data_IF_610773685817
#
_entry.id   IF_610773685817
#
_cell.length_a   1.000
_cell.length_b   1.000
_cell.length_c   1.000
_cell.angle_alpha   90.00
_cell.angle_beta   90.00
_cell.angle_gamma   90.00
#
_symmetry.space_group_name_H-M   'P 1'
#
loop_
_entity.id
_entity.type
_entity.pdbx_description
1 polymer ?
#
# COMPACT_ATOMS: atom_id res chain seq x y z
N UNK A 1 18.05 3.00 -24.38
CA UNK A 1 17.41 3.23 -23.49
C UNK A 1 16.38 4.08 -23.86
N UNK A 2 14.97 4.67 -23.60
CA UNK A 2 14.09 5.89 -23.79
C UNK A 2 14.69 6.88 -22.90
N UNK A 3 14.55 8.08 -23.48
CA UNK A 3 15.43 9.05 -23.06
C UNK A 3 14.20 9.92 -22.32
N UNK A 4 13.97 10.33 -21.27
CA UNK A 4 13.07 11.20 -20.54
C UNK A 4 13.38 12.81 -20.90
N UNK A 5 12.36 13.15 -21.31
CA UNK A 5 12.25 14.39 -22.56
C UNK A 5 11.64 15.87 -21.35
N UNK A 6 12.57 16.67 -20.87
CA UNK A 6 12.15 17.29 -19.66
C UNK A 6 10.67 18.03 -20.88
N UNK A 7 9.82 18.31 -19.58
CA UNK A 7 8.55 19.08 -19.72
C UNK A 7 7.88 18.55 -21.03
N UNK A 8 8.22 17.53 -21.88
CA UNK A 8 7.30 17.05 -22.73
C UNK A 8 5.75 16.35 -22.95
N UNK A 9 5.22 16.39 -20.94
CA UNK A 9 4.27 16.81 -20.73
C UNK A 9 3.24 17.90 -19.53
N UNK A 10 4.49 18.74 -19.83
CA UNK A 10 3.95 20.08 -19.51
C UNK A 10 2.34 20.81 -19.38
N UNK A 11 1.61 20.34 -20.68
CA UNK A 11 0.39 20.74 -20.66
C UNK A 11 -0.03 19.46 -20.83
N UNK A 12 0.22 18.63 -20.89
CA UNK A 12 -0.65 17.15 -21.15
C UNK A 12 -1.81 17.18 -19.69
N UNK A 13 -2.88 16.49 -19.91
CA UNK A 13 -4.10 16.20 -18.86
C UNK A 13 -3.33 15.19 -18.45
N UNK A 14 -3.12 15.63 -16.90
CA UNK A 14 -3.21 14.96 -15.57
C UNK A 14 -4.46 13.61 -15.02
N UNK A 15 -3.87 12.46 -14.50
CA UNK A 15 -4.78 11.22 -14.50
C UNK A 15 -6.29 11.74 -13.58
N UNK A 16 -6.05 12.71 -12.57
CA UNK A 16 -7.03 12.88 -11.85
C UNK A 16 -8.06 14.16 -13.06
N UNK A 17 -7.70 15.10 -13.69
CA UNK A 17 -8.51 15.63 -14.48
C UNK A 17 -9.83 14.41 -15.35
N UNK A 18 -9.52 13.27 -15.38
CA UNK A 18 -9.70 12.20 -16.51
C UNK A 18 -10.54 11.40 -15.98
N UNK A 19 -9.67 10.59 -14.66
CA UNK A 19 -10.35 9.47 -14.27
C UNK A 19 -9.61 9.30 -12.88
N UNK A 20 -10.39 9.43 -11.69
CA UNK A 20 -9.91 9.15 -9.90
C UNK A 20 -11.15 9.01 -9.69
N UNK A 21 -10.71 7.85 -8.76
CA UNK A 21 -11.14 6.93 -8.03
C UNK A 21 -11.81 7.13 -6.76
N UNK A 22 -12.43 8.42 -6.47
CA UNK A 22 -12.43 8.84 -5.26
C UNK A 22 -13.68 8.18 -4.30
N UNK A 23 -14.25 7.00 -4.33
CA UNK A 23 -14.96 6.58 -3.93
C UNK A 23 -14.00 5.19 -2.84
N UNK A 24 -12.76 4.55 -3.74
CA UNK A 24 -11.94 3.51 -3.45
C UNK A 24 -11.09 4.36 -2.13
N UNK A 25 -10.75 5.74 -2.83
CA UNK A 25 -9.72 6.60 -2.05
C UNK A 25 -10.82 6.95 -0.57
N UNK A 26 -11.77 7.51 -0.91
CA UNK A 26 -12.85 7.69 0.35
C UNK A 26 -12.22 6.33 1.43
N UNK A 27 -13.04 4.98 1.16
CA UNK A 27 -12.75 4.27 1.82
C UNK A 27 -11.54 3.88 2.65
N UNK A 28 -10.29 3.81 2.05
CA UNK A 28 -9.25 4.05 2.57
C UNK A 28 -8.82 5.16 3.41
N UNK A 29 -9.66 6.55 3.05
CA UNK A 29 -8.88 7.31 3.99
C UNK A 29 -10.11 7.45 5.15
N UNK A 30 -11.63 7.12 5.27
CA UNK A 30 -12.45 6.78 6.17
C UNK A 30 -11.22 5.44 7.07
N UNK A 31 -10.97 4.43 6.61
CA UNK A 31 -10.56 3.66 7.52
C UNK A 31 -8.79 4.63 8.31
N UNK A 32 -8.21 5.20 7.15
CA UNK A 32 -6.80 5.87 7.95
C UNK A 32 -7.52 6.70 9.85
N UNK A 33 -8.81 7.18 9.54
CA UNK A 33 -8.99 8.14 10.00
C UNK A 33 -9.81 7.89 11.67
N UNK A 34 -10.26 6.36 11.42
CA UNK A 34 -10.23 5.33 11.84
C UNK A 34 -9.80 4.43 12.95
N UNK A 35 -8.37 4.58 13.04
CA UNK A 35 -7.56 3.89 13.33
C UNK A 35 -6.67 4.35 14.56
N UNK A 36 -7.44 5.71 14.65
CA UNK A 36 -7.01 5.74 16.64
C UNK A 36 -5.53 6.28 16.68
N UNK A 37 -5.24 5.16 17.30
CA UNK A 37 -3.58 5.02 17.77
C UNK A 37 -2.87 4.74 16.74
N UNK A 38 -3.69 3.76 15.83
CA UNK A 38 -2.43 2.85 15.05
C UNK A 38 -2.36 4.00 13.53
N UNK A 39 -2.68 5.45 13.64
CA UNK A 39 -2.11 6.14 12.33
C UNK A 39 -0.65 6.37 12.79
N UNK A 40 -0.21 5.98 11.18
CA UNK A 40 1.31 6.60 11.09
C UNK A 40 1.98 7.88 12.01
N UNK A 41 1.11 8.97 11.30
CA UNK A 41 1.57 10.01 12.19
C UNK A 41 0.25 10.03 13.52
N UNK A 42 0.70 10.41 14.29
CA UNK A 42 0.13 10.57 15.81
C UNK A 42 -0.13 11.87 15.66
N UNK A 43 -1.20 11.64 16.22
CA UNK A 43 -2.26 13.25 16.42
C UNK A 43 -2.02 13.84 17.88
N UNK A 44 -1.11 14.35 17.94
CA UNK A 44 -1.06 15.46 19.20
C UNK A 44 -2.00 16.33 19.42
N UNK A 45 -2.94 16.40 20.18
CA UNK A 45 -4.15 16.67 20.40
C UNK A 45 -4.99 16.94 19.40
N UNK A 46 -6.14 17.21 20.24
CA UNK A 46 -7.82 17.47 19.17
C UNK A 46 -7.72 18.67 18.36
N UNK A 47 -6.79 19.38 18.44
CA UNK A 47 -6.99 20.89 18.29
C UNK A 47 -6.46 20.98 16.64
N UNK A 48 -5.32 20.01 15.87
CA UNK A 48 -5.14 19.62 14.52
C UNK A 48 -5.90 18.91 13.68
N UNK A 49 -7.48 18.94 13.89
CA UNK A 49 -8.49 18.62 12.95
C UNK A 49 -8.19 18.52 11.48
N UNK A 50 -7.57 18.93 10.79
CA UNK A 50 -7.41 19.62 9.65
C UNK A 50 -6.35 18.46 8.83
N UNK A 51 -5.78 17.57 9.60
CA UNK A 51 -4.79 16.44 9.00
C UNK A 51 -5.35 15.63 7.78
N UNK A 52 -4.85 15.76 6.68
CA UNK A 52 -5.23 14.98 5.66
C UNK A 52 -4.86 13.57 5.90
N UNK A 53 -5.27 12.50 5.34
CA UNK A 53 -4.90 11.09 4.96
C UNK A 53 -3.92 11.03 4.29
N UNK A 54 -3.00 10.33 4.96
CA UNK A 54 -1.69 10.04 3.84
C UNK A 54 -2.10 9.16 2.66
N UNK A 55 -3.01 8.46 3.01
CA UNK A 55 -3.66 7.50 1.59
C UNK A 55 -4.02 8.55 0.08
N UNK A 56 -4.58 9.61 0.75
CA UNK A 56 -5.74 10.54 -0.52
C UNK A 56 -4.25 11.78 0.02
N UNK A 57 -3.45 12.57 0.34
CA UNK A 57 -1.84 12.82 -0.49
C UNK A 57 -1.64 12.39 -1.03
N UNK A 58 -1.37 11.19 -1.17
CA UNK A 58 -0.36 10.29 -2.04
C UNK A 58 -1.50 9.94 -3.74
N UNK A 59 -2.89 9.89 -2.93
CA UNK A 59 -3.81 10.11 -4.20
C UNK A 59 -3.88 11.22 -5.24
N UNK A 60 -3.70 12.34 -4.62
CA UNK A 60 -3.64 13.54 -5.12
C UNK A 60 -2.58 13.27 -5.46
N UNK A 61 -0.98 13.74 -5.48
CA UNK A 61 0.13 13.16 -5.90
C UNK A 61 0.35 12.91 -6.86
N UNK A 62 -0.26 11.38 -6.74
CA UNK A 62 0.15 10.36 -8.45
C UNK A 62 -0.56 10.64 -9.46
N UNK A 63 -2.11 11.32 -8.73
CA UNK A 63 -3.25 11.59 -9.83
C UNK A 63 -3.07 12.80 -10.65
N UNK A 64 -2.13 13.61 -10.09
CA UNK A 64 -1.45 14.99 -10.54
C UNK A 64 -0.17 14.96 -11.62
N UNK A 65 0.10 14.11 -11.26
CA UNK A 65 1.78 13.53 -11.68
C UNK A 65 1.60 12.23 -13.09
N UNK A 66 0.60 11.08 -12.85
CA UNK A 66 0.64 10.45 -14.01
C UNK A 66 -0.15 11.22 -15.04
N UNK A 67 0.56 10.19 -16.81
CA UNK A 67 0.07 11.22 -17.59
C UNK A 67 -1.43 10.17 -17.99
N UNK A 68 -2.30 11.64 -18.69
CA UNK A 68 -2.96 10.03 -19.98
C UNK A 68 -3.42 9.73 -20.75
N UNK A 69 -3.57 8.47 -21.51
CA UNK A 69 -3.30 7.83 -22.51
C UNK A 69 -4.62 7.14 -23.02
N UNK A 70 -5.01 7.21 -24.26
CA UNK A 70 -6.36 6.64 -25.01
C UNK A 70 -6.99 5.39 -24.33
N UNK A 71 -6.40 4.74 -23.57
CA UNK A 71 -6.98 3.66 -22.46
C UNK A 71 -6.50 4.30 -21.17
N UNK A 72 -7.75 5.08 -20.92
CA UNK A 72 -7.88 5.42 -18.96
C UNK A 72 -8.33 4.61 -18.24
N UNK A 73 -8.36 2.71 -18.40
CA UNK A 73 -9.31 1.99 -17.93
C UNK A 73 -7.74 0.70 -17.26
N UNK A 74 -6.48 1.36 -18.74
CA UNK A 74 -5.45 0.80 -17.92
C UNK A 74 -4.31 2.01 -17.02
N UNK A 75 -4.90 3.52 -17.57
CA UNK A 75 -4.39 4.20 -16.90
C UNK A 75 -4.91 4.07 -15.46
N UNK A 76 -6.07 4.06 -15.06
CA UNK A 76 -6.89 3.63 -13.75
C UNK A 76 -6.05 2.29 -13.10
N UNK A 77 -6.17 1.36 -13.58
CA UNK A 77 -5.06 0.43 -13.34
C UNK A 77 -3.94 0.34 -12.75
N UNK A 78 -2.98 1.13 -13.66
CA UNK A 78 -1.70 1.49 -12.95
C UNK A 78 -1.99 2.61 -11.75
N UNK A 79 -2.64 3.40 -12.12
CA UNK A 79 -2.61 4.52 -10.72
C UNK A 79 -3.64 3.08 -9.25
N UNK A 80 -4.19 2.46 -9.63
CA UNK A 80 -4.76 1.74 -8.38
C UNK A 80 -3.36 1.01 -7.82
N UNK A 81 -2.48 0.21 -8.56
CA UNK A 81 -1.49 -0.40 -8.45
C UNK A 81 -0.37 0.75 -7.75
N UNK A 82 -0.43 1.44 -7.79
CA UNK A 82 0.51 2.59 -7.91
C UNK A 82 0.16 2.98 -6.13
N UNK A 83 -1.11 3.10 -5.96
CA UNK A 83 -1.99 2.92 -4.46
C UNK A 83 -2.27 1.92 -3.65
N UNK A 84 -1.69 0.77 -4.07
CA UNK A 84 -2.07 -0.73 -3.25
C UNK A 84 -3.43 -0.86 -3.10
N UNK A 85 -4.44 -0.48 -3.83
CA UNK A 85 -5.67 -0.87 -4.07
C UNK A 85 -6.49 -1.38 -5.10
N UNK A 86 -5.31 -1.96 -5.88
CA UNK A 86 -5.62 -2.95 -6.56
C UNK A 86 -6.12 -4.37 -6.38
N UNK A 87 -7.11 -5.63 -6.90
CA UNK A 87 -7.50 -6.75 -6.73
C UNK A 87 -5.96 -7.35 -5.80
N UNK A 88 -4.96 -7.62 -6.79
CA UNK A 88 -3.75 -8.45 -6.54
C UNK A 88 -3.05 -7.75 -4.89
N UNK A 89 -3.55 -6.43 -4.77
CA UNK A 89 -2.43 -5.87 -3.72
C UNK A 89 -3.37 -6.44 -2.26
N UNK A 90 -4.37 -6.36 -2.26
CA UNK A 90 -5.35 -6.75 -1.18
C UNK A 90 -4.83 -8.29 -0.44
N UNK A 91 -4.10 -9.14 -1.03
CA UNK A 91 -3.19 -10.40 -1.17
C UNK A 91 -2.43 -10.09 -0.32
N UNK A 92 -1.95 -8.92 -0.82
CA UNK A 92 -0.36 -8.68 -0.20
C UNK A 92 -0.22 -7.45 1.03
N UNK A 93 -1.82 -7.00 1.33
CA UNK A 93 -2.02 -6.27 2.54
C UNK A 93 -2.61 -7.03 3.78
N UNK A 94 -1.76 -8.48 4.04
CA UNK A 94 -2.12 -9.04 5.17
C UNK A 94 -4.01 -9.60 5.65
N UNK A 95 -4.64 -9.43 5.04
CA UNK A 95 -5.44 -9.51 5.21
C UNK A 95 -5.63 -10.56 6.37
N UNK A 96 -6.79 -10.42 7.61
CA UNK A 96 -7.24 -10.94 8.69
C UNK A 96 -8.30 -12.30 8.24
N UNK A 97 -8.10 -13.02 7.45
CA UNK A 97 -8.56 -14.42 7.23
C UNK A 97 -7.91 -15.64 7.35
N UNK A 98 -8.95 -16.37 8.25
CA UNK A 98 -9.07 -17.71 8.34
C UNK A 98 -8.38 -18.97 7.70
N UNK A 99 -7.40 -19.34 7.78
CA UNK A 99 -7.92 -21.06 6.90
C UNK A 99 -8.59 -21.29 6.10
N UNK A 100 -9.42 -21.47 7.22
CA UNK A 100 -10.80 -22.04 6.97
C UNK A 100 -12.03 -21.53 6.02
N UNK A 101 -11.70 -20.35 6.27
CA UNK A 101 -12.78 -19.58 5.43
C UNK A 101 -12.03 -18.88 3.97
N UNK A 102 -10.87 -19.37 3.96
CA UNK A 102 -10.34 -19.33 2.73
C UNK A 102 -10.26 -20.57 1.51
N UNK A 103 -9.74 -21.65 2.59
CA UNK A 103 -10.71 -23.08 2.24
C UNK A 103 -11.77 -23.11 1.42
N UNK A 104 -12.97 -22.30 2.06
CA UNK A 104 -14.13 -22.48 1.61
C UNK A 104 -14.57 -21.40 -0.02
N UNK A 105 -13.66 -20.45 -0.07
CA UNK A 105 -13.59 -19.68 -1.14
C UNK A 105 -12.48 -19.72 -1.90
N UNK A 106 -11.62 -20.53 -2.37
CA UNK A 106 -10.54 -20.30 -3.16
C UNK A 106 -10.82 -21.42 -4.06
N UNK A 107 -10.44 -21.54 -5.45
CA UNK A 107 -10.70 -22.83 -6.16
C UNK A 107 -8.82 -23.48 -6.31
N UNK A 108 -8.65 -24.76 -5.82
CA UNK A 108 -7.30 -25.14 -5.56
C UNK A 108 -7.94 -26.79 -5.74
N UNK A 109 -7.22 -27.58 -7.01
CA UNK A 109 -7.37 -28.95 -7.46
C UNK A 109 -6.23 -29.66 -6.74
N UNK A 110 -4.84 -29.04 -5.59
CA UNK A 110 -4.11 -29.74 -5.36
C UNK A 110 -3.95 -28.69 -4.10
N UNK A 111 -4.77 -28.75 -2.74
CA UNK A 111 -5.04 -28.23 -1.40
C UNK A 111 -3.48 -28.01 -0.69
N UNK A 112 -3.06 -29.39 -1.10
CA UNK A 112 -1.74 -29.95 0.24
C UNK A 112 -0.70 -29.04 -0.40
N UNK A 113 -0.36 -28.92 -2.14
CA UNK A 113 0.73 -28.05 -1.81
C UNK A 113 0.90 -27.02 -1.19
N UNK A 114 0.05 -26.34 -0.44
CA UNK A 114 -0.12 -25.50 0.11
C UNK A 114 -0.32 -25.27 1.39
N UNK A 115 -1.67 -26.22 1.94
CA UNK A 115 -1.88 -26.39 3.06
C UNK A 115 -1.29 -27.53 4.05
N UNK A 116 -1.51 -27.44 4.64
CA UNK A 116 -1.51 -28.67 5.91
C UNK A 116 -2.70 -28.99 6.58
N UNK A 117 -3.20 -30.31 6.99
CA UNK A 117 -4.18 -30.66 7.66
C UNK A 117 -3.71 -31.24 9.19
N UNK A 118 -5.26 -31.43 9.83
CA UNK A 118 -4.96 -32.56 11.08
C UNK A 118 -6.07 -33.49 11.05
N UNK A 119 -6.07 -34.78 11.32
CA UNK A 119 -7.31 -35.65 11.40
C UNK A 119 -7.02 -36.53 12.44
N UNK A 120 -7.48 -35.77 13.24
CA UNK A 120 -7.69 -35.95 14.93
C UNK A 120 -8.00 -37.62 14.76
N UNK A 121 -7.85 -38.63 15.53
CA UNK A 121 -8.09 -39.96 15.87
C UNK A 121 -8.75 -40.59 14.61
N UNK A 122 -7.72 -40.09 13.64
CA UNK A 122 -8.02 -40.70 12.33
C UNK A 122 -9.80 -41.47 11.85
N UNK A 123 -10.48 -40.30 11.77
CA UNK A 123 -12.01 -40.21 11.53
C UNK A 123 -12.46 -40.09 10.18
N UNK A 124 -11.28 -39.63 9.65
CA UNK A 124 -11.55 -39.60 7.75
C UNK A 124 -10.76 -40.54 7.49
N UNK A 125 -11.10 -41.14 6.56
CA UNK A 125 -10.06 -41.68 5.49
C UNK A 125 -9.23 -40.90 4.94
N UNK A 126 -7.88 -41.61 4.35
CA UNK A 126 -6.57 -40.75 3.92
C UNK A 126 -6.94 -40.68 2.74
N UNK A 127 -6.78 -41.39 1.73
CA UNK A 127 -6.73 -41.35 0.36
C UNK A 127 -8.07 -40.79 0.02
N UNK A 128 -9.22 -40.47 1.02
CA UNK A 128 -10.36 -39.29 0.40
C UNK A 128 -9.99 -38.23 0.84
N UNK A 129 -9.02 -38.12 2.38
CA UNK A 129 -8.56 -36.47 2.00
C UNK A 129 -7.36 -36.09 1.24
N UNK A 130 -6.70 -36.69 1.20
CA UNK A 130 -5.84 -36.50 -0.30
C UNK A 130 -6.38 -36.31 -1.43
N UNK A 131 -7.43 -36.62 -1.84
CA UNK A 131 -8.34 -36.16 -2.78
C UNK A 131 -9.00 -34.63 -2.57
N UNK A 132 -8.80 -34.26 -1.83
CA UNK A 132 -9.82 -33.14 -1.49
C UNK A 132 -9.40 -31.71 -2.26
N UNK A 133 -10.42 -31.09 -2.59
CA UNK A 133 -9.67 -30.03 -3.41
C UNK A 133 -10.74 -28.39 -2.75
N UNK A 134 -10.44 -27.93 -3.14
CA UNK A 134 -10.86 -26.51 -2.86
C UNK A 134 -11.62 -25.63 -3.82
N UNK A 135 -12.64 -25.53 -3.48
CA UNK A 135 -13.45 -25.23 -2.38
C UNK A 135 -13.89 -26.28 -1.21
N UNK A 136 -13.73 -26.16 -0.49
CA UNK A 136 -14.29 -27.42 1.03
C UNK A 136 -15.26 -26.60 1.83
N UNK A 137 -16.67 -27.13 1.56
CA UNK A 137 -17.24 -27.26 2.60
C UNK A 137 -16.92 -28.21 3.74
N UNK A 138 -16.30 -27.32 5.00
CA UNK A 138 -15.77 -27.65 6.29
C UNK A 138 -16.96 -28.05 7.17
N UNK A 139 -17.88 -27.83 6.71
CA UNK A 139 -19.60 -28.09 7.72
C UNK A 139 -19.55 -30.20 7.63
N UNK A 140 -18.92 -30.63 6.41
CA UNK A 140 -18.79 -31.61 6.04
C UNK A 140 -17.26 -32.51 6.98
N UNK A 141 -17.01 -31.75 7.29
CA UNK A 141 -15.50 -32.06 8.21
C UNK A 141 -15.15 -31.21 9.22
N UNK A 142 -16.17 -31.32 10.40
CA UNK A 142 -15.80 -31.00 11.32
C UNK A 142 -14.99 -30.94 12.25
N UNK A 143 -14.14 -32.27 12.23
CA UNK A 143 -13.25 -32.24 13.27
C UNK A 143 -12.01 -31.71 12.16
N UNK A 144 -11.77 -31.35 10.78
CA UNK A 144 -10.55 -31.34 10.12
C UNK A 144 -10.25 -30.16 10.28
N UNK A 145 -8.82 -30.32 10.81
CA UNK A 145 -7.86 -28.78 10.84
C UNK A 145 -7.08 -28.20 10.12
N UNK A 146 -7.32 -26.75 9.32
CA UNK A 146 -6.11 -26.88 8.43
C UNK A 146 -5.54 -25.77 8.99
N UNK A 147 -4.30 -25.55 8.36
CA UNK A 147 -3.59 -24.79 8.42
C UNK A 147 -2.69 -24.55 6.97
N UNK A 148 -1.58 -23.17 7.55
CA UNK A 148 -0.72 -23.16 5.75
C UNK A 148 0.29 -23.93 6.28
N UNK A 149 0.59 -24.96 5.15
CA UNK A 149 1.78 -25.90 4.87
C UNK A 149 3.24 -25.05 5.74
N UNK A 150 3.93 -25.30 6.77
CA UNK A 150 4.62 -25.12 7.06
C UNK A 150 6.00 -25.06 6.26
N UNK A 151 6.98 -23.91 6.04
CA UNK A 151 7.98 -23.34 5.51
C UNK A 151 7.56 -22.35 4.14
N UNK A 152 5.93 -22.28 3.89
CA UNK A 152 5.60 -21.68 2.98
C UNK A 152 5.91 -20.36 2.47
N UNK A 153 6.13 -20.06 1.57
CA UNK A 153 6.88 -18.56 0.97
C UNK A 153 5.60 -17.19 1.38
N UNK A 154 5.89 -16.23 2.10
CA UNK A 154 4.77 -15.83 1.94
C UNK A 154 3.91 -14.97 0.45
N UNK A 155 5.07 -14.96 -0.59
CA UNK A 155 4.93 -14.56 -1.51
C UNK A 155 3.81 -15.75 -2.43
N UNK A 156 3.88 -16.93 -1.74
CA UNK A 156 2.90 -17.78 -2.12
C UNK A 156 1.71 -17.80 -1.97
N UNK A 157 1.58 -17.41 -0.80
CA UNK A 157 0.25 -17.03 -0.04
C UNK A 157 -0.72 -15.78 -0.89
N UNK A 158 -0.31 -14.69 -1.53
CA UNK A 158 -0.52 -13.62 -1.41
C UNK A 158 -1.67 -14.05 -2.70
N UNK A 159 -1.79 -14.59 -3.82
CA UNK A 159 -2.63 -14.71 -5.05
C UNK A 159 -3.44 -15.79 -4.29
N UNK A 160 -3.43 -16.56 -3.16
CA UNK A 160 -4.42 -17.20 -2.74
C UNK A 160 -5.48 -16.65 -1.75
N UNK A 161 -4.45 -15.45 -1.02
CA UNK A 161 -5.29 -14.09 0.10
C UNK A 161 -6.37 -13.41 -1.23
N UNK A 162 -5.76 -13.24 -1.98
CA UNK A 162 -6.45 -12.20 -3.07
C UNK A 162 -7.80 -12.49 -3.59
N UNK A 163 -7.78 -14.08 -4.09
CA UNK A 163 -8.67 -14.97 -4.34
C UNK A 163 -9.73 -14.91 -3.70
N UNK A 164 -8.80 -15.28 -2.34
CA UNK A 164 -10.01 -15.60 -0.96
C UNK A 164 -10.79 -14.04 -0.67
N UNK A 165 -10.28 -12.94 -1.29
CA UNK A 165 -11.04 -11.81 -1.50
C UNK A 165 -11.77 -11.42 -2.36
N UNK A 166 -12.32 -12.25 -3.34
CA UNK A 166 -13.11 -11.90 -4.13
C UNK A 166 -14.50 -11.63 -4.12
N UNK A 167 -15.33 -11.23 -4.87
CA UNK A 167 -16.77 -11.18 -4.51
C UNK A 167 -17.34 -10.03 -3.23
N UNK A 168 -15.94 -9.94 -2.83
CA UNK A 168 -15.96 -8.80 -1.60
C UNK A 168 -16.20 -7.09 -1.53
N UNK A 169 -17.13 -6.21 -1.37
CA UNK A 169 -16.77 -5.13 -1.41
C UNK A 169 -15.71 -4.73 -1.76
N UNK A 170 -15.24 -3.22 -2.02
CA UNK A 170 -13.98 -2.89 -1.59
C UNK A 170 -14.17 -2.53 -0.02
N UNK A 171 -15.02 -2.00 0.24
CA UNK A 171 -14.48 -1.63 1.85
C UNK A 171 -14.92 -2.68 2.75
N UNK A 172 -15.40 -3.91 2.16
CA UNK A 172 -15.20 -5.86 3.02
C UNK A 172 -13.12 -5.70 3.19
N UNK A 173 -12.82 -5.79 1.75
CA UNK A 173 -11.78 -5.76 1.74
C UNK A 173 -10.59 -5.00 2.77
N UNK A 174 -11.08 -3.28 2.44
CA UNK A 174 -10.52 -2.69 2.96
C UNK A 174 -10.45 -2.69 4.89
N UNK A 175 -11.62 -3.46 5.31
CA UNK A 175 -11.97 -3.80 6.60
C UNK A 175 -10.88 -4.86 7.11
N UNK A 176 -11.09 -5.62 6.30
CA UNK A 176 -10.16 -7.21 6.65
C UNK A 176 -8.73 -6.80 6.64
N UNK A 177 -8.14 -5.96 5.60
CA UNK A 177 -6.47 -6.00 4.93
C UNK A 177 -5.85 -5.02 6.23
N UNK A 178 -4.57 -4.74 6.14
CA UNK A 178 -3.59 -3.37 6.78
C UNK A 178 -4.15 -2.16 5.38
N UNK A 179 -3.40 -0.91 5.94
CA UNK A 179 -3.49 -0.28 5.21
C UNK A 179 -1.71 -0.10 4.14
N UNK A 180 -1.94 0.70 2.98
CA UNK A 180 -1.02 0.42 2.21
C UNK A 180 0.27 1.05 3.05
N UNK A 181 0.29 1.95 3.99
CA UNK A 181 1.28 2.49 4.47
C UNK A 181 1.99 1.82 5.68
N UNK A 182 1.28 0.85 6.23
CA UNK A 182 1.70 -0.13 7.26
C UNK A 182 2.65 -1.16 6.86
N UNK A 183 2.73 -1.46 5.57
CA UNK A 183 3.21 -2.84 5.35
C UNK A 183 4.66 -2.53 3.99
N UNK A 184 5.69 -3.15 4.40
CA UNK A 184 6.61 -3.21 3.63
C UNK A 184 6.29 -2.75 2.22
N UNK A 185 7.50 -1.59 1.69
CA UNK A 185 7.02 -1.13 0.60
C UNK A 185 7.73 -1.96 -0.90
N UNK A 186 8.62 -2.90 -0.68
CA UNK A 186 9.20 -3.75 -1.26
C UNK A 186 8.52 -5.21 -1.76
N UNK A 187 7.55 -5.61 -0.55
CA UNK A 187 6.50 -6.44 -0.81
C UNK A 187 5.27 -6.37 -1.23
N UNK A 188 4.53 -5.03 -1.00
CA UNK A 188 3.38 -4.29 -1.55
C UNK A 188 3.77 -3.88 -2.96
N UNK A 189 4.68 -3.20 -3.38
CA UNK A 189 4.92 -2.61 -4.92
C UNK A 189 6.20 -3.17 -5.85
N UNK A 190 6.42 -4.39 -5.14
CA UNK A 190 7.82 -5.09 -5.84
C UNK A 190 6.92 -5.50 -7.09
N UNK A 191 6.12 -6.62 -7.13
CA UNK A 191 5.25 -6.88 -8.65
C UNK A 191 4.83 -6.32 -9.23
N UNK A 192 4.60 -4.98 -9.45
CA UNK A 192 4.10 -4.10 -10.18
C UNK A 192 4.62 -3.43 -10.88
N UNK A 193 6.19 -3.31 -10.68
CA UNK A 193 6.86 -2.11 -11.59
C UNK A 193 6.95 -2.65 -13.23
N UNK A 194 6.89 -4.15 -13.44
CA UNK A 194 7.47 -4.47 -14.52
C UNK A 194 5.95 -3.74 -16.10
N UNK A 195 4.67 -4.05 -15.29
CA UNK A 195 3.72 -3.59 -15.83
C UNK A 195 3.26 -1.85 -15.55
N UNK A 196 3.80 -1.59 -14.77
CA UNK A 196 3.44 0.04 -14.99
C UNK A 196 4.54 0.39 -15.87
N UNK A 197 6.09 -0.07 -15.93
CA UNK A 197 6.88 0.67 -17.21
C UNK A 197 6.50 -0.24 -18.70
N UNK A 198 5.65 -1.20 -18.83
CA UNK A 198 5.37 -1.48 -20.02
C UNK A 198 4.15 -0.18 -20.16
N UNK A 199 3.17 -0.31 -19.17
CA UNK A 199 2.25 1.31 -19.57
C UNK A 199 2.77 2.69 -20.15
N UNK A 200 3.77 3.09 -19.14
CA UNK A 200 4.35 4.27 -19.07
C UNK A 200 5.83 4.05 -20.17
N UNK A 201 6.26 3.20 -20.31
CA UNK A 201 7.59 3.30 -20.86
C UNK A 201 7.43 3.77 -22.39
N UNK A 202 6.24 4.70 -23.28
CA UNK A 202 6.02 5.42 -24.39
C UNK A 202 6.25 6.50 -23.97
N UNK A 203 6.52 6.93 -22.44
CA UNK A 203 7.04 8.29 -21.95
C UNK A 203 8.54 8.39 -21.59
N UNK A 204 8.97 7.19 -21.98
CA UNK A 204 10.88 6.87 -21.26
C UNK A 204 11.14 6.96 -19.93
N UNK A 205 9.81 6.26 -19.04
CA UNK A 205 9.79 5.89 -17.85
C UNK A 205 10.31 4.63 -17.46
N UNK A 206 11.09 4.37 -16.75
CA UNK A 206 11.32 3.21 -16.53
C UNK A 206 11.81 3.44 -14.60
N UNK A 207 11.06 2.93 -13.94
CA UNK A 207 11.26 2.77 -12.37
C UNK A 207 11.08 1.40 -11.73
N UNK A 208 11.47 1.48 -10.89
CA UNK A 208 11.62 0.26 -9.63
C UNK A 208 11.04 0.55 -7.87
N UNK A 209 10.61 2.31 -7.87
CA UNK A 209 10.29 2.49 -6.80
C UNK A 209 9.25 4.07 -7.29
N UNK A 210 8.52 4.27 -6.07
CA UNK A 210 7.97 5.49 -6.35
C UNK A 210 8.36 6.72 -6.32
N UNK A 211 9.92 6.78 -5.72
CA UNK A 211 10.80 7.74 -6.02
C UNK A 211 10.83 8.10 -7.42
N UNK A 212 11.45 7.10 -8.17
CA UNK A 212 12.13 7.03 -9.07
C UNK A 212 10.88 7.48 -10.30
N UNK A 213 9.81 6.45 -10.07
CA UNK A 213 8.48 7.44 -11.08
C UNK A 213 7.75 8.66 -10.74
N UNK A 214 8.37 8.98 -9.12
CA UNK A 214 8.08 10.50 -8.92
C UNK A 214 8.87 11.33 -9.91
N UNK A 215 10.30 11.18 -9.38
CA UNK A 215 11.20 12.23 -10.35
C UNK A 215 11.25 11.77 -11.46
N UNK A 216 10.67 10.97 -12.63
CA UNK A 216 10.53 10.84 -13.87
C UNK A 216 9.27 11.43 -14.17
N UNK A 217 8.48 11.53 -13.77
CA UNK A 217 6.93 12.08 -14.26
C UNK A 217 7.69 13.84 -13.58
N UNK A 218 8.00 14.34 -12.62
CA UNK A 218 8.36 15.32 -12.71
C UNK A 218 9.54 16.21 -13.51
N UNK A 219 10.48 15.40 -13.78
CA UNK A 219 11.55 15.64 -14.90
C UNK A 219 10.14 15.56 -16.10
N UNK A 220 9.68 15.14 -16.43
CA UNK A 220 8.68 14.96 -17.76
C UNK A 220 7.76 16.48 -17.49
N UNK A 221 7.21 16.61 -16.70
CA UNK A 221 5.97 17.65 -16.77
C UNK A 221 6.59 19.23 -15.86
N UNK A 222 7.43 19.00 -15.29
CA UNK A 222 8.08 20.62 -14.77
C UNK A 222 9.09 20.52 -14.64
N UNK A 223 10.34 19.76 -15.69
CA UNK A 223 11.67 19.54 -16.03
C UNK A 223 12.72 19.08 -14.81
N UNK A 224 11.99 19.53 -13.63
CA UNK A 224 12.50 18.86 -12.48
C UNK A 224 12.23 18.00 -11.71
N UNK A 225 12.12 17.39 -10.18
CA UNK A 225 11.63 16.81 -8.92
C UNK A 225 10.72 17.48 -8.89
N UNK A 226 9.57 16.92 -8.51
CA UNK A 226 7.91 17.44 -8.24
C UNK A 226 8.35 18.54 -6.96
N UNK A 227 7.92 19.62 -6.93
CA UNK A 227 8.40 20.08 -5.72
C UNK A 227 7.21 20.42 -4.62
N UNK A 228 6.53 20.64 -3.45
CA UNK A 228 5.52 20.66 -2.58
C UNK A 228 5.96 21.56 -1.45
N UNK A 229 4.53 22.63 -1.77
CA UNK A 229 5.01 23.14 -1.17
C UNK A 229 3.59 23.31 -0.12
N UNK A 230 3.46 23.26 1.31
CA UNK A 230 2.02 23.10 2.22
C UNK A 230 2.24 24.48 3.70
N UNK A 231 1.39 25.53 3.22
CA UNK A 231 1.75 27.08 3.66
C UNK A 231 1.05 26.78 5.11
N UNK A 232 0.60 25.60 5.19
CA UNK A 232 -0.64 25.20 6.40
C UNK A 232 -0.75 23.62 6.94
N UNK A 233 0.81 23.25 7.36
CA UNK A 233 0.94 21.77 6.90
C UNK A 233 0.47 21.36 8.43
N UNK A 234 0.33 22.04 9.74
CA UNK A 234 -0.28 21.64 10.75
C UNK A 234 0.45 20.31 11.47
N UNK A 235 0.00 19.04 11.44
CA UNK A 235 0.63 18.11 11.45
C UNK A 235 1.65 17.49 11.04
N UNK A 236 1.77 17.74 9.69
CA UNK A 236 2.60 17.81 9.01
C UNK A 236 2.42 16.25 7.66
N UNK A 237 1.28 16.16 7.59
CA UNK A 237 0.97 14.82 6.62
C UNK A 237 0.73 14.96 5.38
N UNK A 238 0.49 16.26 4.89
CA UNK A 238 0.94 16.38 3.14
C UNK A 238 2.48 16.23 3.18
N UNK A 239 3.28 17.06 3.63
CA UNK A 239 4.64 17.64 3.40
C UNK A 239 5.79 15.59 3.80
N UNK A 240 4.70 15.04 5.11
CA UNK A 240 5.33 13.88 5.37
C UNK A 240 5.02 12.84 3.96
N UNK A 241 3.76 12.65 3.31
CA UNK A 241 3.75 11.46 2.42
C UNK A 241 4.38 12.71 1.20
N UNK A 242 4.19 13.43 0.79
CA UNK A 242 5.04 13.82 -0.44
C UNK A 242 6.57 13.42 -0.48
N UNK A 243 7.25 13.81 0.74
CA UNK A 243 8.74 13.76 0.72
C UNK A 243 8.23 11.42 0.81
N UNK A 244 7.83 11.25 0.99
CA UNK A 244 7.87 9.54 0.70
C UNK A 244 8.07 8.62 -0.53
N UNK A 245 6.95 10.01 -1.41
CA UNK A 245 6.82 9.24 -2.74
C UNK A 245 8.60 9.95 -3.00
N UNK A 246 9.15 10.66 -2.94
CA UNK A 246 10.40 11.52 -3.16
C UNK A 246 10.44 12.52 -4.16
N UNK A 247 9.25 13.52 -3.36
CA UNK A 247 9.21 14.79 -4.04
C UNK A 247 10.06 15.74 -3.21
N UNK A 248 10.28 16.71 -3.65
CA UNK A 248 11.15 18.20 -3.16
C UNK A 248 10.00 18.81 -1.96
N UNK A 249 10.34 18.75 -0.58
CA UNK A 249 8.95 19.14 0.09
C UNK A 249 9.48 20.76 1.12
N UNK A 250 8.83 21.40 0.92
CA UNK A 250 8.43 23.23 1.87
C UNK A 250 7.58 23.18 2.49
N UNK A 251 8.05 23.27 3.98
CA UNK A 251 6.46 23.13 4.90
C UNK A 251 6.72 24.32 6.16
N UNK A 252 5.35 25.11 5.93
CA UNK A 252 5.80 26.20 6.94
C UNK A 252 4.24 25.95 7.54
N UNK A 253 4.13 26.41 9.22
CA UNK A 253 3.11 26.81 9.65
C UNK A 253 3.37 28.25 11.15
N UNK A 254 2.19 28.37 10.75
CA UNK A 254 2.69 29.96 11.98
C UNK A 254 2.64 29.63 13.45
N UNK A 255 2.43 28.28 14.07
CA UNK A 255 2.24 27.59 15.48
C UNK A 255 3.74 26.65 15.49
N UNK A 256 4.53 27.09 16.36
CA UNK A 256 5.62 26.27 16.84
C UNK A 256 5.50 25.57 17.07
N UNK A 257 4.50 24.56 17.55
CA UNK A 257 4.00 22.86 17.82
C UNK A 257 3.64 22.82 16.78
N UNK A 258 3.08 23.01 15.43
CA UNK A 258 2.77 22.56 14.27
C UNK A 258 4.37 22.31 13.36
N UNK A 259 5.29 23.58 13.57
CA UNK A 259 6.65 23.15 12.95
C UNK A 259 7.16 21.96 13.45
N UNK A 260 7.57 22.03 14.72
CA UNK A 260 7.93 20.97 15.75
C UNK A 260 7.09 19.42 15.14
N UNK A 261 5.77 19.31 15.11
CA UNK A 261 5.07 18.08 14.79
C UNK A 261 5.90 17.46 13.07
N UNK A 262 5.73 18.50 12.37
CA UNK A 262 6.41 18.20 11.13
C UNK A 262 7.80 18.14 10.50
N UNK A 263 8.69 18.73 11.51
CA UNK A 263 9.96 18.47 11.72
C UNK A 263 10.01 16.91 12.55
N UNK A 264 9.27 16.55 13.61
CA UNK A 264 9.33 15.07 14.14
C UNK A 264 8.79 14.13 13.09
N UNK A 265 8.36 14.43 12.39
CA UNK A 265 7.43 13.65 11.07
C UNK A 265 8.59 12.95 10.53
N UNK A 266 8.71 14.23 9.81
CA UNK A 266 10.23 13.93 8.61
C UNK A 266 11.63 13.33 9.31
N UNK A 267 11.80 14.13 10.37
CA UNK A 267 13.50 13.42 10.66
C UNK A 267 13.46 12.52 11.43
N UNK A 268 12.45 11.94 12.11
CA UNK A 268 12.20 11.48 13.58
C UNK A 268 11.22 9.70 12.84
N UNK A 269 10.53 10.25 12.54
CA UNK A 269 9.40 8.84 11.67
C UNK A 269 9.87 8.41 10.37
N UNK A 270 10.19 9.62 9.94
CA UNK A 270 10.65 9.01 8.06
C UNK A 270 12.15 9.02 8.30
N UNK A 271 12.84 9.20 9.15
CA UNK A 271 14.32 8.84 9.50
C UNK A 271 14.81 6.91 8.53
N UNK A 272 16.08 7.33 8.35
CA UNK A 272 16.63 5.86 7.65
C UNK A 272 16.45 5.16 9.34
N UNK A 273 16.42 3.40 8.55
CA UNK A 273 16.96 2.61 9.69
C UNK A 273 18.34 3.09 10.31
N UNK A 274 19.03 3.53 9.95
CA UNK A 274 20.30 3.76 10.32
C UNK A 274 20.29 5.16 11.60
N UNK A 275 19.55 5.87 10.82
CA UNK A 275 19.67 7.65 11.89
C UNK A 275 18.07 7.32 13.03
N UNK A 276 17.34 6.52 12.58
CA UNK A 276 16.64 5.62 14.08
C UNK A 276 17.39 5.09 14.95
N UNK A 277 18.27 4.31 14.45
CA UNK A 277 19.22 3.22 15.14
C UNK A 277 20.10 4.61 16.16
N UNK A 278 20.64 5.29 15.55
CA UNK A 278 21.59 6.57 16.31
C UNK A 278 20.39 7.07 17.03
N UNK A 279 19.32 8.04 16.84
CA UNK A 279 18.16 8.43 17.58
C UNK A 279 17.79 7.65 18.89
N UNK A 280 17.90 6.47 19.08
CA UNK A 280 17.09 5.43 20.02
C UNK A 280 18.72 5.12 21.11
N UNK A 281 20.16 5.31 20.52
CA UNK A 281 20.74 5.21 21.18
C UNK A 281 21.05 6.38 22.39
N UNK A 282 21.10 7.53 21.30
CA UNK A 282 20.90 8.96 22.09
C UNK A 282 20.03 8.84 23.10
N UNK A 283 19.20 8.74 22.53
CA UNK A 283 17.68 8.37 23.73
C UNK A 283 18.33 7.49 25.33
N UNK A 284 18.68 6.53 25.18
CA UNK A 284 19.01 5.45 25.83
C UNK A 284 20.19 6.29 26.80
N UNK A 285 20.87 6.88 26.33
CA UNK A 285 22.46 7.57 26.63
C UNK A 285 21.55 8.69 27.68
N UNK A 286 20.87 9.37 27.25
CA UNK A 286 19.93 10.23 28.26
C UNK A 286 19.25 10.02 29.46
N UNK A 287 18.39 8.60 29.23
CA UNK A 287 17.52 8.11 30.11
C UNK A 287 18.68 7.45 31.49
N UNK A 288 19.63 7.10 30.92
CA UNK A 288 21.06 6.50 31.87
C UNK A 288 21.71 7.53 32.56
N UNK A 289 21.53 8.30 32.22
CA UNK A 289 22.76 9.62 32.82
C UNK A 289 22.07 10.82 33.42
#
# INVERSE_FOLDING_TARGET
MPTLTPLSLQDAPSLIERVFPAQKISAEAQKERKAGAGQTLTALGSYWKGRKPLVMVRAIILGCLLPVTDDRSADLHIFEQLMGIDDAAFGRREPDLKVAAIAERITLSNPWDFFDFTNPQTVYDADELEALQFPLDLSQYPKLKLRWRRGLAEEQKHPLLAQALDGLSYEQKVKLCKRPEELDPAVLYGPIWDEVNAHLGAFGIAAHCHEQLVEQLGILRYGHRPRVGDTFCGGGSIPFEAARLGCDVYASDLNPVACMLTWGALNIIGASPEKRGEIEKVQKDLIEA
#
